data_IF_079934642124
#
_entry.id   IF_079934642124
#
_cell.length_a   1.000
_cell.length_b   1.000
_cell.length_c   1.000
_cell.angle_alpha   90.00
_cell.angle_beta   90.00
_cell.angle_gamma   90.00
#
_symmetry.space_group_name_H-M   'P 1'
#
loop_
_entity.id
_entity.type
_entity.pdbx_description
1 polymer ?
#
# COMPACT_ATOMS: atom_id res chain seq x y z
N UNK A 1 11.97 -7.93 -8.58
CA UNK A 1 12.02 -9.21 -7.65
C UNK A 1 10.53 -9.24 -7.02
N UNK A 2 10.13 -8.14 -7.03
CA UNK A 2 8.70 -8.59 -5.91
C UNK A 2 7.40 -9.45 -7.09
N UNK A 3 7.71 -8.88 -8.46
CA UNK A 3 6.63 -9.80 -9.29
C UNK A 3 6.92 -11.44 -9.40
N UNK A 4 8.23 -12.02 -9.06
CA UNK A 4 8.88 -13.27 -8.62
C UNK A 4 8.72 -13.74 -7.53
N UNK A 5 8.36 -12.73 -6.62
CA UNK A 5 7.86 -13.38 -4.86
C UNK A 5 6.59 -13.35 -4.87
N UNK A 6 5.60 -12.51 -5.34
CA UNK A 6 4.21 -12.97 -5.53
C UNK A 6 3.42 -14.06 -6.47
N UNK A 7 4.32 -14.14 -7.45
CA UNK A 7 4.03 -15.20 -8.12
C UNK A 7 4.09 -16.73 -7.38
N UNK A 8 5.78 -16.73 -7.09
CA UNK A 8 5.74 -17.86 -6.14
C UNK A 8 5.30 -18.05 -4.57
N UNK A 9 4.58 -17.05 -4.19
CA UNK A 9 3.60 -17.26 -3.05
C UNK A 9 2.78 -17.49 -3.56
N UNK A 10 1.69 -17.36 -4.68
CA UNK A 10 0.61 -17.56 -5.23
C UNK A 10 0.77 -19.18 -5.66
N UNK A 11 1.96 -19.69 -6.78
CA UNK A 11 1.86 -21.19 -6.51
C UNK A 11 2.04 -21.80 -5.05
N UNK A 12 2.57 -21.46 -4.12
CA UNK A 12 3.55 -22.01 -3.15
C UNK A 12 2.38 -21.98 -1.92
N UNK A 13 1.32 -21.51 -2.46
CA UNK A 13 -0.11 -21.12 -1.21
C UNK A 13 -0.71 -22.13 -0.86
N UNK A 14 -0.35 -23.21 -0.88
CA UNK A 14 -1.00 -24.64 -0.77
C UNK A 14 0.20 -24.92 1.09
N UNK A 15 1.61 -24.52 1.12
CA UNK A 15 2.59 -24.91 1.88
C UNK A 15 2.13 -23.79 3.11
N UNK A 16 2.10 -25.08 4.42
CA UNK A 16 1.86 -24.70 5.47
C UNK A 16 2.45 -23.11 5.96
N UNK A 17 3.47 -23.19 5.50
CA UNK A 17 4.93 -21.52 5.82
C UNK A 17 3.76 -20.32 5.27
N UNK A 18 3.23 -20.48 4.34
CA UNK A 18 2.35 -19.26 3.18
C UNK A 18 1.38 -19.18 3.41
N UNK A 19 0.47 -20.47 4.26
CA UNK A 19 -0.50 -20.42 4.40
C UNK A 19 -1.17 -20.00 6.16
N UNK A 20 0.30 -20.23 7.12
CA UNK A 20 0.10 -19.37 8.11
C UNK A 20 0.57 -17.81 7.95
N UNK A 21 0.93 -17.52 7.37
CA UNK A 21 1.50 -16.24 6.68
C UNK A 21 0.25 -15.35 6.40
N UNK A 22 -0.79 -16.20 5.74
CA UNK A 22 -2.03 -15.78 5.27
C UNK A 22 -1.49 -15.19 4.24
N UNK A 23 -2.00 -15.33 2.42
CA UNK A 23 -1.39 -15.29 1.29
C UNK A 23 -1.97 -13.88 0.89
N UNK A 24 -2.92 -13.76 1.10
CA UNK A 24 -3.78 -12.46 0.85
C UNK A 24 -3.06 -11.35 1.28
N UNK A 25 -2.42 -10.91 2.46
CA UNK A 25 -1.12 -10.25 2.85
C UNK A 25 -0.20 -9.86 2.08
N UNK A 26 0.11 -11.24 1.51
CA UNK A 26 1.49 -11.01 1.35
C UNK A 26 1.17 -10.35 0.15
N UNK A 27 0.50 -10.64 -0.42
CA UNK A 27 0.24 -10.06 -2.08
C UNK A 27 -0.29 -8.80 -2.42
N UNK A 28 -1.22 -7.90 -1.22
CA UNK A 28 -1.16 -6.77 -1.01
C UNK A 28 -0.09 -5.94 -0.70
N UNK A 29 1.01 -6.49 -0.12
CA UNK A 29 2.63 -5.79 0.21
C UNK A 29 3.30 -6.12 -0.82
N UNK A 30 2.91 -7.18 -1.83
CA UNK A 30 3.92 -7.04 -2.59
C UNK A 30 3.17 -6.13 -3.53
N UNK A 31 2.00 -5.74 -3.62
CA UNK A 31 1.27 -5.05 -4.62
C UNK A 31 1.63 -3.74 -4.55
N UNK A 32 1.72 -3.23 -3.10
CA UNK A 32 2.17 -1.92 -2.48
C UNK A 32 3.74 -1.78 -2.98
N UNK A 33 4.55 -2.63 -2.41
CA UNK A 33 6.12 -2.63 -2.75
C UNK A 33 6.02 -2.53 -5.02
N UNK A 34 5.54 -3.01 -5.54
CA UNK A 34 5.35 -2.78 -7.06
C UNK A 34 5.16 -1.74 -7.08
N UNK A 35 3.65 -0.90 -6.89
CA UNK A 35 3.32 0.40 -7.06
C UNK A 35 4.53 1.67 -6.62
N UNK A 36 5.45 1.09 -5.20
CA UNK A 36 6.19 1.96 -5.11
C UNK A 36 7.92 1.84 -5.86
N UNK A 37 7.71 0.47 -6.48
CA UNK A 37 8.88 0.79 -7.48
C UNK A 37 8.62 1.13 -8.83
N UNK A 38 7.46 1.42 -9.42
CA UNK A 38 6.97 1.91 -10.38
C UNK A 38 6.99 3.46 -10.33
N UNK A 39 7.23 4.17 -8.64
CA UNK A 39 7.39 5.96 -8.80
C UNK A 39 8.79 5.74 -9.46
N UNK A 40 9.73 5.17 -9.85
CA UNK A 40 11.15 5.39 -9.82
C UNK A 40 11.14 5.51 -11.47
N UNK A 41 10.50 5.32 -12.09
CA UNK A 41 10.02 5.47 -13.57
C UNK A 41 9.54 6.77 -14.18
N UNK A 42 8.72 7.15 -13.70
CA UNK A 42 8.68 8.91 -13.73
C UNK A 42 9.65 9.82 -13.11
N UNK A 43 10.50 9.30 -12.15
CA UNK A 43 11.40 9.85 -11.63
C UNK A 43 12.87 9.78 -12.40
N UNK A 44 13.11 8.65 -13.03
CA UNK A 44 14.56 8.65 -13.89
C UNK A 44 13.88 9.05 -15.49
N UNK A 45 12.50 9.32 -16.04
CA UNK A 45 12.74 10.56 -17.25
C UNK A 45 13.22 11.48 -17.01
N UNK A 46 14.32 11.57 -17.91
CA UNK A 46 14.95 13.48 -17.82
C UNK A 46 15.00 13.19 -19.83
N UNK A 47 14.95 14.61 -20.39
CA UNK A 47 14.97 15.08 -20.87
C UNK A 47 15.25 14.04 -22.42
N UNK A 48 14.54 14.41 -23.90
CA UNK A 48 13.96 15.06 -24.55
C UNK A 48 12.11 15.09 -24.39
N UNK A 49 11.35 14.84 -23.28
CA UNK A 49 10.14 15.07 -23.30
C UNK A 49 9.90 16.12 -23.48
N UNK A 50 8.62 16.72 -24.26
CA UNK A 50 7.70 17.76 -23.87
C UNK A 50 7.36 18.03 -22.13
N UNK A 51 7.47 19.58 -22.41
CA UNK A 51 7.18 20.19 -21.01
C UNK A 51 5.99 19.83 -19.88
N UNK A 52 5.05 19.77 -20.51
CA UNK A 52 4.00 18.59 -20.00
C UNK A 52 3.98 17.40 -19.95
N UNK A 53 4.76 16.87 -20.36
CA UNK A 53 5.31 15.16 -20.18
C UNK A 53 6.05 15.49 -18.60
N UNK A 54 7.02 16.32 -18.72
CA UNK A 54 7.81 15.96 -17.53
C UNK A 54 7.06 16.67 -16.37
N UNK A 55 5.99 17.71 -15.91
CA UNK A 55 5.73 18.05 -15.41
C UNK A 55 4.36 16.88 -14.49
N UNK A 56 3.83 16.15 -15.85
CA UNK A 56 3.05 15.06 -15.34
C UNK A 56 3.51 13.86 -14.80
N UNK A 57 5.31 13.62 -15.35
CA UNK A 57 5.63 12.53 -14.60
C UNK A 57 6.13 13.03 -12.94
N UNK A 58 6.57 14.07 -13.18
CA UNK A 58 6.96 14.56 -11.20
C UNK A 58 5.58 14.89 -10.56
N UNK A 59 4.74 15.31 -10.50
CA UNK A 59 2.81 15.35 -10.23
C UNK A 59 2.61 13.74 -9.91
N UNK A 60 2.82 12.89 -10.88
CA UNK A 60 2.66 11.48 -10.25
C UNK A 60 3.32 11.10 -9.51
N UNK A 61 4.70 11.15 -9.44
CA UNK A 61 5.49 9.96 -8.16
C UNK A 61 5.16 10.62 -7.37
N UNK A 62 4.34 11.39 -5.96
CA UNK A 62 4.14 11.58 -5.05
C UNK A 62 2.99 10.89 -4.86
N UNK A 63 1.95 11.18 -5.62
CA UNK A 63 0.67 10.20 -6.46
C UNK A 63 0.89 8.52 -5.95
N UNK A 64 1.50 8.25 -6.81
CA UNK A 64 1.58 6.84 -6.71
C UNK A 64 2.69 6.06 -5.65
N UNK A 65 3.38 6.98 -5.01
CA UNK A 65 4.29 6.66 -3.99
C UNK A 65 3.02 6.43 -2.50
N UNK A 66 2.19 7.53 -1.91
CA UNK A 66 1.16 7.87 -1.20
C UNK A 66 -0.11 6.04 -1.68
N UNK A 67 -0.14 6.04 -2.90
CA UNK A 67 -0.98 4.69 -2.96
C UNK A 67 -0.51 3.39 -2.69
N UNK A 68 1.09 3.16 -3.37
CA UNK A 68 1.64 2.21 -2.58
C UNK A 68 1.32 1.88 -1.20
N UNK A 69 2.33 3.22 -0.36
CA UNK A 69 2.16 3.22 1.00
C UNK A 69 0.99 2.97 1.90
N UNK A 70 0.15 3.48 1.05
CA UNK A 70 -1.70 3.17 1.68
C UNK A 70 -1.63 1.86 1.68
N UNK A 71 -1.73 1.39 0.37
CA UNK A 71 -1.59 -0.50 0.37
C UNK A 71 -0.77 -0.83 1.56
N UNK A 72 0.06 -1.03 1.27
CA UNK A 72 1.11 -1.90 2.45
C UNK A 72 1.19 -1.34 3.97
N UNK A 73 0.38 -0.28 4.51
CA UNK A 73 0.06 0.49 5.73
C UNK A 73 -1.21 -0.58 5.88
N UNK A 74 -2.27 -0.73 5.03
CA UNK A 74 -3.55 -1.33 5.31
C UNK A 74 -3.71 -3.13 5.52
N UNK A 75 -2.65 -3.29 4.76
CA UNK A 75 -2.27 -4.87 4.86
C UNK A 75 -1.86 -4.80 6.54
N UNK A 76 -0.71 -4.11 6.77
CA UNK A 76 -0.24 -4.42 8.31
C UNK A 76 -0.83 -4.20 9.19
N UNK A 77 -2.23 -2.89 9.17
CA UNK A 77 -3.25 -3.03 10.18
C UNK A 77 -3.73 -3.97 9.96
N UNK A 78 -3.96 -4.93 8.97
CA UNK A 78 -5.10 -6.35 8.79
C UNK A 78 -4.24 -7.22 10.14
N UNK A 79 -2.62 -7.14 9.93
CA UNK A 79 -2.16 -7.67 10.57
C UNK A 79 -2.26 -7.69 12.09
N UNK A 80 -1.80 -6.46 12.40
CA UNK A 80 -1.97 -5.78 13.79
C UNK A 80 -3.37 -6.30 14.67
N UNK A 81 -4.04 -5.49 13.67
CA UNK A 81 -5.75 -6.19 14.30
C UNK A 81 -6.06 -7.52 14.72
N UNK A 82 -5.35 -8.28 13.71
CA UNK A 82 -5.66 -9.87 14.23
C UNK A 82 -5.08 -10.59 15.47
N UNK A 83 -3.87 -9.86 15.50
CA UNK A 83 -2.81 -9.99 16.97
C UNK A 83 -3.72 -9.46 18.21
N UNK A 84 -4.13 -8.29 17.98
CA UNK A 84 -4.88 -7.44 19.27
C UNK A 84 -5.85 -8.35 19.26
N UNK A 85 -6.64 -8.62 18.39
CA UNK A 85 -8.08 -9.43 18.73
C UNK A 85 -7.68 -10.89 19.38
N UNK A 86 -6.70 -11.76 18.71
CA UNK A 86 -6.17 -13.09 19.55
C UNK A 86 -5.83 -12.39 21.20
N UNK A 87 -5.12 -11.33 21.03
CA UNK A 87 -4.44 -11.00 23.03
C UNK A 87 -5.51 -10.58 23.75
N UNK A 88 -6.97 -9.91 22.94
CA UNK A 88 -8.30 -9.74 23.63
C UNK A 88 -9.14 -10.76 23.96
N UNK A 89 -9.26 -12.11 22.85
CA UNK A 89 -10.07 -13.41 23.01
C UNK A 89 -9.54 -13.86 23.93
N UNK A 90 -8.37 -14.05 24.78
CA UNK A 90 -7.43 -14.85 25.18
C UNK A 90 -8.25 -14.65 26.62
N UNK A 91 -9.10 -13.28 27.17
CA UNK A 91 -9.82 -13.04 28.16
C UNK A 91 -11.48 -13.40 28.25
N UNK A 92 -11.93 -14.05 26.94
CA UNK A 92 -13.29 -14.31 26.89
C UNK A 92 -14.05 -15.43 25.85
N UNK A 93 -13.24 -16.60 25.80
CA UNK A 93 -13.15 -17.25 24.97
C UNK A 93 -14.55 -17.46 23.55
N UNK A 94 -14.45 -15.90 22.52
CA UNK A 94 -15.06 -15.93 22.02
C UNK A 94 -14.16 -15.94 20.65
N UNK A 95 -15.03 -16.68 19.20
CA UNK A 95 -14.63 -17.23 17.97
C UNK A 95 -14.30 -15.72 17.86
N UNK A 96 -13.06 -15.18 17.33
CA UNK A 96 -12.58 -14.01 16.47
C UNK A 96 -12.59 -14.37 15.10
N UNK A 97 -13.90 -13.36 14.66
CA UNK A 97 -14.11 -12.82 13.52
C UNK A 97 -13.18 -11.30 13.49
N UNK A 98 -12.20 -11.25 12.49
CA UNK A 98 -11.90 -9.50 11.65
C UNK A 98 -13.28 -8.90 11.14
N UNK A 99 -13.31 -7.78 11.17
CA UNK A 99 -14.42 -7.30 11.00
C UNK A 99 -13.64 -6.26 9.84
N UNK A 100 -13.94 -6.04 8.50
CA UNK A 100 -13.17 -5.47 7.50
C UNK A 100 -13.68 -3.92 7.49
N UNK A 101 -15.07 -3.45 8.32
CA UNK A 101 -14.80 -2.33 8.75
C UNK A 101 -13.67 -1.92 9.72
N UNK A 102 -12.81 -2.44 10.76
CA UNK A 102 -11.62 -1.71 11.70
C UNK A 102 -10.54 -1.49 11.19
N UNK A 103 -10.26 -1.96 9.99
CA UNK A 103 -9.23 -1.87 8.77
C UNK A 103 -9.34 -0.81 7.84
N UNK A 104 -10.69 -0.61 7.63
CA UNK A 104 -11.03 0.85 6.97
C UNK A 104 -11.02 2.12 7.40
N UNK A 105 -10.87 2.37 8.53
CA UNK A 105 -11.02 3.60 9.55
C UNK A 105 -9.45 4.14 9.50
N UNK A 106 -8.29 3.43 10.11
CA UNK A 106 -7.15 4.20 9.70
C UNK A 106 -7.09 3.97 8.78
N UNK A 107 -7.10 2.85 7.51
CA UNK A 107 -7.31 3.31 6.37
C UNK A 107 -7.41 4.25 5.15
N UNK A 108 -8.62 4.64 5.70
CA UNK A 108 -9.83 6.48 5.37
C UNK A 108 -8.96 7.30 6.26
N UNK A 109 -8.86 7.35 7.47
CA UNK A 109 -7.64 8.46 7.78
C UNK A 109 -6.49 8.63 7.38
N UNK A 110 -5.61 7.53 7.19
CA UNK A 110 -4.29 7.49 6.47
C UNK A 110 -4.14 8.01 4.32
N UNK A 111 -5.41 7.93 4.00
CA UNK A 111 -5.43 8.29 2.99
C UNK A 111 -5.90 9.52 2.95
N UNK A 112 -7.13 9.85 3.76
CA UNK A 112 -7.41 11.63 4.02
C UNK A 112 -5.99 12.42 3.96
N UNK A 113 -5.76 11.86 4.93
CA UNK A 113 -4.20 12.61 5.79
C UNK A 113 -3.24 12.62 4.10
N UNK A 114 -3.21 11.87 3.52
CA UNK A 114 -2.18 11.69 2.70
C UNK A 114 -2.81 13.06 1.66
N UNK A 115 -3.92 12.69 0.74
CA UNK A 115 -4.72 13.04 -0.02
C UNK A 115 -4.67 14.88 0.25
N UNK A 116 -4.59 15.35 1.13
CA UNK A 116 -5.07 16.63 2.00
C UNK A 116 -3.64 17.36 1.77
N UNK A 117 -2.63 16.66 2.05
CA UNK A 117 -1.24 16.78 2.15
C UNK A 117 -0.67 17.28 0.39
N UNK A 118 -1.09 16.51 -0.52
CA UNK A 118 -0.78 16.22 -1.93
C UNK A 118 -1.61 16.99 -2.66
N UNK A 119 -2.82 17.56 -2.06
CA UNK A 119 -3.75 18.41 -2.68
C UNK A 119 -3.29 19.88 -1.91
N UNK A 120 -2.70 20.22 -1.22
CA UNK A 120 -2.58 20.81 -0.62
C UNK A 120 -1.13 21.63 -1.33
N UNK A 121 0.24 21.05 -1.58
CA UNK A 121 1.21 20.44 -2.10
C UNK A 121 1.16 21.25 -3.79
N UNK A 122 -0.21 20.36 -4.41
CA UNK A 122 0.01 21.03 -6.03
C UNK A 122 -0.79 22.23 -5.90
N UNK A 123 -1.79 22.25 -5.08
CA UNK A 123 -2.24 23.73 -5.05
C UNK A 123 -1.17 24.83 -4.71
N UNK A 124 -0.60 24.82 -3.68
CA UNK A 124 0.55 26.20 -3.21
C UNK A 124 1.89 25.80 -3.83
N UNK A 125 2.21 24.83 -5.06
CA UNK A 125 3.26 24.82 -6.01
C UNK A 125 2.79 23.90 -7.14
N UNK A 126 1.60 24.66 -8.34
CA UNK A 126 1.58 23.92 -9.58
C UNK A 126 2.87 24.04 -10.12
N UNK A 127 3.94 22.37 -9.86
CA UNK A 127 5.16 22.04 -10.79
C UNK A 127 5.13 22.12 -11.54
N UNK A 128 5.39 23.23 -12.52
CA UNK A 128 5.24 23.94 -13.98
C UNK A 128 7.04 24.34 -14.08
N UNK A 129 7.74 23.51 -14.99
CA UNK A 129 8.76 23.91 -15.56
C UNK A 129 8.80 23.76 -17.09
#
# INVERSE_FOLDING_TARGET
>A
MSVGFGVWTFLNRNNEIVRASQPIFLGMLCLGALLIGCTIIPMSVQKPLTQSGLDAACIATPWLFSFGFIVAFSALFSKTMRVNQIFRSRSGHNRVAVKARDVMKPFIFLFVANLTVLISWTVISPLSY
#
